data_IF_657970883037
#
_entry.id   IF_657970883037
#
_cell.length_a   1.000
_cell.length_b   1.000
_cell.length_c   1.000
_cell.angle_alpha   90.00
_cell.angle_beta   90.00
_cell.angle_gamma   90.00
#
_symmetry.space_group_name_H-M   'P 1'
#
loop_
_entity.id
_entity.type
_entity.pdbx_description
1 polymer ?
#
# COMPACT_ATOMS: atom_id res chain seq x y z
N UNK A 1 -6.59 16.22 -7.01
CA UNK A 1 -7.97 15.75 -7.83
C UNK A 1 -8.74 14.26 -7.39
N UNK A 2 -9.87 14.09 -6.23
CA UNK A 2 -10.14 13.32 -6.09
C UNK A 2 -10.62 12.26 -7.39
N UNK A 3 -10.80 11.06 -6.89
CA UNK A 3 -10.94 10.29 -7.38
C UNK A 3 -12.42 9.71 -7.57
N UNK A 4 -12.90 9.44 -8.85
CA UNK A 4 -14.35 9.20 -8.43
C UNK A 4 -14.33 7.64 -7.92
N UNK A 5 -15.26 7.86 -6.83
CA UNK A 5 -15.73 6.64 -5.83
C UNK A 5 -16.68 5.30 -6.62
N UNK A 6 -17.33 6.13 -7.82
CA UNK A 6 -18.30 4.65 -8.76
C UNK A 6 -17.10 4.09 -9.75
N UNK A 7 -16.97 2.88 -10.19
CA UNK A 7 -16.51 2.69 -11.03
C UNK A 7 -16.68 2.70 -12.55
N UNK A 8 -17.76 3.21 -12.42
CA UNK A 8 -18.81 3.66 -13.60
C UNK A 8 -18.02 5.12 -14.14
N UNK A 9 -18.38 5.79 -12.69
CA UNK A 9 -17.78 7.50 -12.91
C UNK A 9 -15.96 7.49 -13.57
N UNK A 10 -15.13 6.44 -12.48
CA UNK A 10 -13.63 6.12 -13.17
C UNK A 10 -13.64 5.93 -14.86
N UNK A 11 -14.56 4.91 -15.16
CA UNK A 11 -14.36 4.83 -16.64
C UNK A 11 -14.34 6.25 -17.44
N UNK A 12 -15.42 7.16 -17.22
CA UNK A 12 -15.85 8.09 -18.04
C UNK A 12 -14.79 9.12 -18.05
N UNK A 13 -13.63 9.29 -16.94
CA UNK A 13 -12.55 9.87 -16.47
C UNK A 13 -11.41 9.27 -17.38
N UNK A 14 -11.30 7.93 -17.42
CA UNK A 14 -10.81 7.51 -18.31
C UNK A 14 -10.62 8.15 -19.52
N UNK A 15 -11.98 7.69 -20.29
CA UNK A 15 -11.95 7.92 -21.41
C UNK A 15 -11.83 9.50 -22.08
N UNK A 16 -12.24 10.31 -21.24
CA UNK A 16 -12.38 11.91 -20.74
C UNK A 16 -10.61 12.13 -21.11
N UNK A 17 -9.51 11.52 -20.45
CA UNK A 17 -7.86 11.47 -20.22
C UNK A 17 -7.25 11.47 -21.25
N UNK A 18 -7.91 9.82 -21.89
CA UNK A 18 -7.39 9.25 -23.04
C UNK A 18 -7.58 10.08 -24.41
N UNK A 19 -8.78 10.65 -24.66
CA UNK A 19 -9.18 11.91 -25.57
C UNK A 19 -8.24 12.90 -25.57
N UNK A 20 -8.23 13.74 -24.20
CA UNK A 20 -7.77 15.39 -24.25
C UNK A 20 -6.37 14.93 -24.12
N UNK A 21 -5.82 14.08 -23.44
CA UNK A 21 -4.13 14.17 -23.21
C UNK A 21 -3.31 12.32 -24.48
N UNK A 22 -4.29 12.19 -25.60
CA UNK A 22 -3.64 11.34 -26.32
C UNK A 22 -2.53 11.44 -26.93
N UNK A 23 -1.48 10.37 -26.96
CA UNK A 23 -0.22 10.45 -27.40
C UNK A 23 0.71 10.69 -26.32
N UNK A 24 0.24 11.58 -25.40
CA UNK A 24 1.20 11.68 -24.25
C UNK A 24 1.81 10.64 -23.69
N UNK A 25 3.04 10.49 -22.81
CA UNK A 25 3.48 9.83 -21.79
C UNK A 25 2.80 9.91 -20.55
N UNK A 26 2.61 11.02 -20.23
CA UNK A 26 1.19 11.44 -19.14
C UNK A 26 0.13 10.36 -19.21
N UNK A 27 -0.40 10.54 -20.17
CA UNK A 27 -1.79 9.91 -20.14
C UNK A 27 -1.53 8.33 -20.29
N UNK A 28 -0.46 7.84 -20.79
CA UNK A 28 -0.34 6.66 -21.04
C UNK A 28 0.04 6.03 -19.21
N UNK A 29 0.37 6.81 -18.22
CA UNK A 29 0.88 6.54 -16.83
C UNK A 29 -0.58 6.97 -16.51
N UNK A 30 -1.06 7.66 -16.30
CA UNK A 30 -2.39 7.96 -16.09
C UNK A 30 -3.21 7.04 -15.77
N UNK A 31 -3.40 6.62 -17.54
CA UNK A 31 -4.58 5.48 -17.88
C UNK A 31 -3.99 4.02 -16.85
N UNK A 32 -2.80 3.80 -16.92
CA UNK A 32 -2.50 2.60 -15.95
C UNK A 32 -2.48 2.72 -14.90
N UNK A 33 -2.25 3.87 -13.81
CA UNK A 33 -2.63 4.09 -12.69
C UNK A 33 -4.31 3.98 -12.61
N UNK A 34 -5.26 4.55 -13.32
CA UNK A 34 -6.50 4.59 -13.57
C UNK A 34 -7.10 3.00 -13.64
N UNK A 35 -6.55 2.33 -14.40
CA UNK A 35 -7.08 0.60 -15.28
C UNK A 35 -6.90 0.15 -13.44
N UNK A 36 -5.69 0.37 -12.49
CA UNK A 36 -5.34 -0.26 -11.73
C UNK A 36 -6.37 0.04 -10.66
N UNK A 37 -6.72 1.28 -10.17
CA UNK A 37 -7.77 1.73 -9.20
C UNK A 37 -9.20 1.24 -9.85
N UNK A 38 -9.61 1.19 -10.99
CA UNK A 38 -10.27 0.47 -11.14
C UNK A 38 -11.10 -1.28 -11.29
N UNK A 39 -9.64 -1.59 -11.33
CA UNK A 39 -9.41 -3.09 -10.89
C UNK A 39 -9.94 -3.21 -9.42
N UNK A 40 -9.58 -2.70 -8.32
CA UNK A 40 -9.49 -2.66 -7.09
C UNK A 40 -11.16 -2.55 -6.94
N UNK A 41 -11.83 -1.22 -7.10
CA UNK A 41 -13.13 -1.24 -7.34
C UNK A 41 -13.79 -2.20 -7.51
N UNK A 42 -14.02 -2.96 -8.89
CA UNK A 42 -14.02 -4.03 -9.11
C UNK A 42 -14.62 -5.19 -8.57
N UNK A 43 -13.09 -5.35 -7.53
CA UNK A 43 -12.99 -6.87 -6.18
C UNK A 43 -14.02 -6.21 -5.06
N UNK A 44 -13.78 -5.19 -5.17
CA UNK A 44 -14.79 -4.42 -4.23
C UNK A 44 -16.52 -4.74 -4.40
N UNK A 45 -16.35 -3.93 -5.42
CA UNK A 45 -17.84 -4.71 -5.60
C UNK A 45 -18.23 -5.95 -6.00
N UNK A 46 -17.26 -6.99 -6.33
CA UNK A 46 -17.23 -7.95 -6.45
C UNK A 46 -17.95 -8.86 -4.92
N UNK A 47 -16.75 -8.04 -4.07
CA UNK A 47 -17.01 -8.63 -2.59
C UNK A 47 -18.58 -8.40 -1.97
N UNK A 48 -19.12 -7.62 -2.24
CA UNK A 48 -20.88 -6.92 -1.80
C UNK A 48 -21.19 -7.49 -3.26
N UNK A 49 -21.24 -8.03 -3.98
CA UNK A 49 -22.08 -8.73 -4.82
C UNK A 49 -22.51 -10.18 -4.14
N UNK A 50 -23.71 -10.49 -3.93
CA UNK A 50 -24.73 -12.09 -3.93
C UNK A 50 -24.21 -12.68 -4.57
N UNK A 51 -24.74 -12.16 -6.22
CA UNK A 51 -24.90 -12.93 -7.01
C UNK A 51 -23.35 -13.82 -7.90
N UNK A 52 -23.34 -14.76 -7.91
CA UNK A 52 -22.09 -15.63 -8.15
C UNK A 52 -21.70 -15.49 -9.45
N UNK A 53 -22.95 -15.45 -10.88
CA UNK A 53 -22.22 -15.05 -11.76
C UNK A 53 -21.78 -13.26 -12.02
N UNK A 54 -22.14 -12.85 -11.75
CA UNK A 54 -22.08 -11.01 -11.69
C UNK A 54 -21.05 -10.70 -10.70
N UNK A 55 -20.38 -11.71 -10.00
CA UNK A 55 -18.90 -11.61 -9.13
C UNK A 55 -18.28 -12.05 -9.95
N UNK A 56 -18.15 -13.80 -10.44
CA UNK A 56 -16.97 -13.88 -11.01
C UNK A 56 -17.06 -13.32 -12.39
N UNK A 57 -17.61 -12.27 -13.18
CA UNK A 57 -17.19 -11.33 -14.14
C UNK A 57 -17.02 -10.24 -13.77
N UNK A 58 -17.03 -9.54 -12.47
CA UNK A 58 -16.33 -8.51 -12.04
C UNK A 58 -14.91 -8.95 -11.54
N UNK A 59 -14.50 -9.99 -11.46
CA UNK A 59 -13.21 -10.65 -10.92
C UNK A 59 -12.50 -11.09 -12.24
N UNK A 60 -13.26 -11.12 -13.00
CA UNK A 60 -12.41 -11.44 -14.41
C UNK A 60 -12.59 -10.38 -14.91
N UNK A 61 -13.10 -9.29 -15.46
CA UNK A 61 -12.72 -7.59 -15.19
C UNK A 61 -11.64 -6.53 -14.98
N UNK A 62 -11.64 -7.10 -13.51
CA UNK A 62 -10.81 -6.15 -12.43
C UNK A 62 -9.24 -7.38 -12.63
N UNK A 63 -9.28 -8.04 -13.00
CA UNK A 63 -8.09 -9.18 -13.75
C UNK A 63 -7.48 -8.39 -14.92
N UNK A 64 -8.09 -8.22 -15.92
CA UNK A 64 -7.73 -7.66 -17.03
C UNK A 64 -7.21 -5.94 -16.59
N UNK A 65 -7.73 -5.00 -15.62
CA UNK A 65 -7.42 -3.97 -15.43
C UNK A 65 -6.18 -4.06 -14.60
N UNK A 66 -5.72 -5.00 -14.26
CA UNK A 66 -4.54 -5.45 -13.57
C UNK A 66 -3.46 -5.43 -14.59
N UNK A 67 -4.12 -6.05 -15.02
CA UNK A 67 -3.16 -6.48 -16.47
C UNK A 67 -2.58 -5.28 -17.35
N UNK A 68 -3.94 -4.18 -17.45
CA UNK A 68 -3.39 -3.58 -18.22
C UNK A 68 -2.38 -1.73 -17.61
N UNK A 69 -2.83 -2.15 -16.10
CA UNK A 69 -2.36 -0.73 -15.69
C UNK A 69 -0.76 -1.75 -15.05
N UNK A 70 -0.69 -3.21 -15.12
CA UNK A 70 0.64 -3.41 -14.33
C UNK A 70 1.65 -2.58 -14.81
N UNK A 71 2.67 -1.93 -14.30
CA UNK A 71 3.98 -1.35 -14.94
C UNK A 71 5.08 -1.23 -14.06
N UNK A 72 6.16 -2.59 -14.69
CA UNK A 72 7.36 -2.48 -13.33
C UNK A 72 7.92 -1.72 -13.01
N UNK A 73 8.05 0.04 -13.83
CA UNK A 73 8.70 0.69 -13.48
C UNK A 73 7.72 1.67 -12.55
N UNK A 74 6.71 1.37 -11.95
CA UNK A 74 6.44 2.40 -11.22
C UNK A 74 5.61 1.22 -10.28
N UNK A 75 6.03 1.42 -9.23
CA UNK A 75 5.98 1.03 -8.28
C UNK A 75 4.55 0.76 -7.09
N UNK A 76 4.36 1.94 -7.37
CA UNK A 76 2.58 1.79 -6.83
C UNK A 76 1.47 0.95 -7.48
N UNK A 77 1.72 1.03 -8.72
CA UNK A 77 1.25 0.24 -9.97
C UNK A 77 1.44 -1.23 -9.25
N UNK A 78 2.77 -1.59 -9.15
CA UNK A 78 3.26 -3.34 -8.58
C UNK A 78 2.40 -3.05 -7.13
N UNK A 79 2.15 -2.47 -5.89
CA UNK A 79 2.27 -2.68 -4.77
C UNK A 79 0.40 -2.94 -4.84
N UNK A 80 -0.83 -2.05 -5.89
CA UNK A 80 -1.71 -2.74 -5.85
C UNK A 80 -1.97 -4.19 -6.43
N UNK A 81 -1.08 -4.56 -7.17
CA UNK A 81 -1.23 -5.82 -8.12
C UNK A 81 -0.95 -6.63 -6.77
N UNK A 82 0.02 -6.32 -6.01
CA UNK A 82 0.42 -7.94 -4.67
C UNK A 82 -1.37 -7.75 -3.97
N UNK A 83 -1.84 -6.54 -3.95
CA UNK A 83 -3.15 -6.56 -2.96
C UNK A 83 -3.69 -7.66 -4.45
N UNK A 84 -4.75 -7.62 -5.29
CA UNK A 84 -5.25 -8.32 -6.02
C UNK A 84 -4.64 -10.17 -5.97
N UNK A 85 -3.31 -9.99 -5.96
CA UNK A 85 -2.66 -11.31 -6.35
C UNK A 85 -3.24 -12.29 -4.07
N UNK A 86 -2.79 -10.89 -3.24
CA UNK A 86 -3.02 -11.71 -1.79
C UNK A 86 -4.58 -11.86 -1.90
N UNK A 87 -5.58 -11.20 -2.36
CA UNK A 87 -7.16 -11.36 -2.78
C UNK A 87 -7.44 -12.76 -2.81
N UNK A 88 -6.70 -13.24 -3.88
CA UNK A 88 -6.62 -14.42 -4.81
C UNK A 88 -6.02 -15.54 -4.21
N UNK A 89 -5.31 -15.19 -3.17
CA UNK A 89 -4.47 -16.21 -2.23
C UNK A 89 -3.28 -16.57 -3.16
N UNK A 90 -2.87 -16.21 -4.51
CA UNK A 90 -1.92 -16.37 -5.06
C UNK A 90 -0.66 -16.07 -4.81
N UNK A 91 -0.13 -16.73 -3.52
CA UNK A 91 1.26 -16.24 -2.89
C UNK A 91 2.27 -16.68 -3.51
N UNK A 92 2.42 -17.50 -4.27
CA UNK A 92 3.69 -18.39 -5.16
C UNK A 92 3.36 -16.90 -6.47
N UNK A 93 2.27 -16.26 -7.05
CA UNK A 93 3.22 -15.38 -8.22
C UNK A 93 3.51 -14.10 -7.45
N UNK A 94 3.04 -13.84 -5.86
CA UNK A 94 3.29 -12.76 -4.98
C UNK A 94 4.85 -12.67 -4.72
N UNK A 95 5.14 -14.16 -3.99
CA UNK A 95 6.74 -14.30 -3.84
C UNK A 95 7.72 -14.57 -4.94
N UNK A 96 7.11 -14.67 -6.07
CA UNK A 96 7.74 -14.69 -7.24
C UNK A 96 8.29 -12.78 -7.94
N UNK A 97 7.03 -12.12 -7.36
CA UNK A 97 7.27 -10.91 -7.81
C UNK A 97 8.28 -10.19 -6.61
N UNK A 98 7.94 -10.51 -5.14
CA UNK A 98 8.51 -9.81 -4.67
C UNK A 98 10.15 -10.19 -4.71
N UNK A 99 10.39 -11.60 -4.72
CA UNK A 99 12.24 -11.98 -5.28
C UNK A 99 12.41 -11.30 -6.26
N UNK A 100 11.74 -11.22 -7.39
CA UNK A 100 12.60 -10.56 -8.59
C UNK A 100 11.92 -9.00 -8.24
N UNK A 101 11.66 -8.22 -7.47
CA UNK A 101 11.86 -6.39 -7.05
C UNK A 101 12.77 -6.29 -6.25
N UNK A 102 12.95 -7.24 -5.29
CA UNK A 102 13.79 -7.18 -4.34
C UNK A 102 15.39 -8.02 -5.35
N UNK A 103 15.30 -8.64 -6.64
CA UNK A 103 16.35 -9.30 -6.86
C UNK A 103 16.90 -8.45 -8.00
N UNK A 104 16.16 -7.69 -8.89
CA UNK A 104 16.31 -6.87 -9.79
C UNK A 104 17.07 -5.90 -10.10
N UNK A 105 17.88 -4.98 -9.03
CA UNK A 105 17.99 -3.97 -8.70
C UNK A 105 17.34 -2.45 -9.28
N UNK A 106 15.85 -3.13 -9.42
CA UNK A 106 14.74 -1.78 -9.60
C UNK A 106 15.22 -0.67 -7.98
N UNK A 107 15.65 -0.92 -7.30
CA UNK A 107 16.10 -0.60 -6.32
C UNK A 107 17.51 -0.13 -5.97
N UNK A 108 18.32 1.07 -6.46
CA UNK A 108 19.77 1.04 -6.37
C UNK A 108 20.28 1.19 -5.42
N UNK A 109 21.74 0.27 -5.03
CA UNK A 109 22.57 0.53 -4.32
C UNK A 109 23.40 1.87 -3.83
N UNK A 110 22.71 2.01 -2.48
CA UNK A 110 23.72 3.34 -1.66
C UNK A 110 24.87 2.94 -1.08
N UNK A 111 26.01 3.24 -0.95
CA UNK A 111 26.88 3.22 -0.18
C UNK A 111 26.87 3.82 0.94
N UNK A 112 27.06 2.53 2.23
CA UNK A 112 26.58 3.57 3.72
C UNK A 112 26.26 2.23 4.46
N UNK A 113 25.48 1.39 3.81
CA UNK A 113 25.01 0.02 4.89
C UNK A 113 25.11 -1.32 4.45
N UNK A 114 25.84 -2.13 4.87
CA UNK A 114 25.92 -3.50 4.50
C UNK A 114 24.97 -4.22 4.34
N UNK A 115 24.17 -4.56 3.67
CA UNK A 115 22.66 -5.58 3.88
C UNK A 115 21.22 -4.80 4.20
N UNK A 116 21.00 -3.37 3.25
CA UNK A 116 19.84 -3.07 2.93
C UNK A 116 20.07 -2.13 1.74
N UNK A 117 18.58 -1.85 0.94
CA UNK A 117 18.61 -0.83 -0.17
C UNK A 117 18.63 0.16 0.22
N UNK A 118 18.90 1.65 -0.66
CA UNK A 118 18.56 2.48 -0.10
C UNK A 118 17.97 3.22 -1.34
N UNK A 119 16.66 4.21 -0.86
CA UNK A 119 16.05 4.63 -2.24
C UNK A 119 16.61 5.87 -2.59
N UNK A 120 17.43 6.43 -3.30
CA UNK A 120 17.96 7.89 -3.15
C UNK A 120 17.34 9.34 -3.31
N UNK A 121 17.57 10.59 -3.18
CA UNK A 121 17.78 11.37 -3.25
C UNK A 121 15.96 11.25 -4.09
N UNK A 122 14.91 11.14 -4.03
CA UNK A 122 13.94 11.90 -4.61
C UNK A 122 13.07 12.48 -4.00
N UNK A 123 12.75 13.20 -5.13
CA UNK A 123 11.66 14.57 -4.44
C UNK A 123 10.16 13.32 -4.92
N UNK A 124 10.06 13.07 -3.58
CA UNK A 124 8.27 12.70 -3.68
C UNK A 124 7.25 13.55 -3.97
N UNK A 125 6.94 13.10 -5.12
CA UNK A 125 5.11 13.65 -5.52
C UNK A 125 4.17 13.25 -4.80
N UNK A 126 3.63 14.12 -3.81
CA UNK A 126 2.83 14.31 -3.39
C UNK A 126 1.50 13.61 -3.84
N UNK A 127 0.52 12.49 -4.07
CA UNK A 127 -0.65 12.44 -4.61
C UNK A 127 -1.60 13.52 -4.67
N UNK A 128 -1.22 14.43 -3.53
CA UNK A 128 -1.55 16.14 -4.27
C UNK A 128 -0.74 16.49 -5.21
N UNK A 129 -0.82 16.37 -6.71
CA UNK A 129 -0.42 16.53 -7.81
C UNK A 129 0.19 17.77 -7.27
N UNK A 130 0.74 18.29 -7.02
CA UNK A 130 1.56 19.85 -6.95
C UNK A 130 1.54 20.33 -7.93
N UNK A 131 0.91 21.09 -8.40
CA UNK A 131 0.26 21.89 -9.94
C UNK A 131 1.68 22.12 -10.70
N UNK A 132 2.78 21.80 -9.87
CA UNK A 132 4.40 21.87 -10.98
C UNK A 132 4.85 20.68 -11.37
N UNK A 133 3.86 19.44 -11.36
CA UNK A 133 4.78 18.24 -11.89
C UNK A 133 4.61 18.23 -13.48
N UNK A 134 5.29 18.76 -14.03
CA UNK A 134 5.94 18.47 -15.76
C UNK A 134 5.77 17.39 -16.34
N UNK A 135 5.79 17.00 -17.71
CA UNK A 135 5.87 15.96 -18.47
C UNK A 135 7.67 15.62 -18.43
N UNK A 136 8.29 17.13 -17.95
CA UNK A 136 10.08 16.46 -17.88
C UNK A 136 10.66 15.67 -16.56
N UNK A 137 9.51 15.72 -15.71
CA UNK A 137 9.68 15.17 -14.31
C UNK A 137 9.26 13.72 -14.32
N UNK A 138 8.59 13.28 -15.15
CA UNK A 138 7.81 12.03 -15.41
C UNK A 138 9.47 11.20 -16.47
N UNK A 139 10.38 12.10 -17.35
CA UNK A 139 10.94 11.71 -18.42
C UNK A 139 11.86 10.47 -17.92
N UNK A 140 12.46 10.77 -16.33
CA UNK A 140 13.05 9.57 -16.13
C UNK A 140 12.25 8.31 -15.33
N UNK A 141 12.03 7.21 -16.07
CA UNK A 141 10.86 6.32 -15.79
C UNK A 141 11.42 5.59 -14.92
N UNK A 142 12.88 5.53 -14.01
CA UNK A 142 13.19 5.23 -12.92
C UNK A 142 12.76 6.13 -11.74
N UNK A 143 12.08 7.22 -11.91
CA UNK A 143 12.33 7.98 -10.70
C UNK A 143 10.80 8.33 -10.06
N UNK A 144 10.11 7.90 -10.09
CA UNK A 144 8.47 7.94 -10.25
C UNK A 144 8.05 6.71 -8.95
N UNK A 145 8.08 7.26 -8.24
CA UNK A 145 7.59 5.70 -7.11
C UNK A 145 6.69 6.84 -6.00
N UNK A 146 4.99 6.40 -6.30
CA UNK A 146 4.33 7.32 -5.60
C UNK A 146 3.73 6.42 -4.50
N UNK A 147 3.44 7.02 -3.17
CA UNK A 147 3.26 6.10 -2.24
C UNK A 147 2.13 5.72 -2.93
N UNK A 148 2.05 4.27 -2.00
CA UNK A 148 0.44 3.21 -2.37
C UNK A 148 -0.58 3.86 -1.53
N UNK A 149 -1.78 4.60 -2.06
CA UNK A 149 -2.96 5.06 -1.77
C UNK A 149 -3.81 4.01 -1.66
N UNK A 150 -4.48 4.41 -0.61
CA UNK A 150 -5.77 3.41 -0.32
C UNK A 150 -7.05 4.64 0.09
N UNK A 151 -8.46 4.21 -0.13
CA UNK A 151 -9.45 4.88 0.69
C UNK A 151 -10.24 3.65 1.67
N UNK A 152 -11.29 4.20 2.46
CA UNK A 152 -12.16 3.88 3.19
C UNK A 152 -12.73 2.58 1.82
N UNK A 153 -13.01 2.50 0.50
CA UNK A 153 -13.69 1.63 -0.11
C UNK A 153 -12.81 0.41 -0.52
N UNK A 154 -11.19 0.70 -0.45
CA UNK A 154 -10.07 -0.17 -0.36
C UNK A 154 -10.22 -1.21 0.46
N UNK A 155 -11.00 -1.11 2.26
CA UNK A 155 -10.86 -2.25 2.98
C UNK A 155 -11.08 -3.03 3.31
N UNK A 156 -11.93 -3.69 2.13
CA UNK A 156 -12.35 -5.15 2.19
C UNK A 156 -11.19 -6.23 1.13
N UNK A 157 -10.30 -4.96 0.51
CA UNK A 157 -9.27 -5.67 -0.33
C UNK A 157 -8.17 -5.64 0.18
N UNK A 158 -7.69 -5.20 1.05
CA UNK A 158 -6.29 -4.86 1.32
C UNK A 158 -5.94 -5.84 2.89
N UNK A 159 -4.35 -5.61 3.01
CA UNK A 159 -4.48 -6.77 4.33
C UNK A 159 -5.06 -6.47 5.49
N UNK A 160 -4.85 -6.87 6.67
CA UNK A 160 -5.48 -6.83 8.19
C UNK A 160 -5.27 -5.26 8.61
N UNK A 161 -3.74 -4.65 8.66
CA UNK A 161 -3.12 -3.83 9.36
C UNK A 161 -4.22 -2.76 8.39
N UNK A 162 -3.97 -2.83 7.54
CA UNK A 162 -4.33 -1.80 6.31
C UNK A 162 -5.93 -1.50 6.04
N UNK A 163 -6.69 -2.20 6.62
CA UNK A 163 -8.16 -2.57 6.55
C UNK A 163 -8.35 -1.77 7.76
N UNK A 164 -7.75 -1.50 9.13
CA UNK A 164 -7.82 -0.73 10.14
C UNK A 164 -7.76 1.32 9.79
N UNK A 165 -6.93 0.61 8.87
CA UNK A 165 -6.64 2.37 8.34
C UNK A 165 -7.49 2.90 7.44
N UNK A 166 -7.81 2.37 6.75
CA UNK A 166 -8.86 2.32 5.76
C UNK A 166 -9.95 2.64 6.63
N UNK A 167 -10.53 1.86 7.65
CA UNK A 167 -12.11 1.84 8.56
C UNK A 167 -12.35 3.11 9.19
N UNK A 168 -10.72 3.57 9.43
CA UNK A 168 -11.11 5.22 10.63
C UNK A 168 -10.79 5.53 9.97
N UNK A 169 -10.79 5.87 8.42
CA UNK A 169 -10.91 6.99 7.39
C UNK A 169 -12.52 7.60 7.24
N UNK A 170 -13.79 7.28 7.16
CA UNK A 170 -14.79 7.27 6.98
C UNK A 170 -15.12 7.74 8.73
N UNK A 171 -15.37 8.95 9.27
CA UNK A 171 -15.63 9.81 10.55
C UNK A 171 -15.30 11.03 10.85
N UNK A 172 -13.96 10.99 11.27
CA UNK A 172 -13.15 11.81 12.20
C UNK A 172 -12.11 12.81 12.18
N UNK A 173 -11.45 12.66 10.70
CA UNK A 173 -10.41 13.97 10.67
C UNK A 173 -10.25 13.89 8.94
N UNK A 174 -9.45 15.09 8.58
CA UNK A 174 -9.44 15.61 7.59
C UNK A 174 -8.87 14.32 6.40
N UNK A 175 -8.78 12.85 6.33
CA UNK A 175 -8.18 12.29 5.47
C UNK A 175 -9.25 11.52 4.73
N UNK A 176 -9.10 11.65 3.66
CA UNK A 176 -10.30 10.60 3.13
C UNK A 176 -9.71 9.64 2.56
N UNK A 177 -7.96 9.33 2.54
CA UNK A 177 -7.51 8.53 2.20
C UNK A 177 -5.67 8.47 3.34
N UNK A 178 -5.27 6.65 3.00
CA UNK A 178 -4.14 6.23 3.95
C UNK A 178 -2.80 6.54 2.57
N UNK A 179 -1.83 7.02 3.28
CA UNK A 179 -0.60 6.41 2.19
C UNK A 179 0.53 6.25 2.63
N UNK A 180 1.10 4.88 2.16
CA UNK A 180 1.69 3.84 2.75
C UNK A 180 3.47 4.32 1.97
N UNK A 181 4.26 4.22 1.90
CA UNK A 181 5.54 4.52 1.20
C UNK A 181 5.64 2.62 0.20
N UNK A 182 6.13 2.46 -0.84
CA UNK A 182 5.58 1.00 -1.71
C UNK A 182 6.66 0.27 -0.30
N UNK A 183 7.72 0.51 -0.39
CA UNK A 183 8.76 -0.77 0.00
C UNK A 183 8.22 -0.77 1.26
N UNK A 184 7.34 -0.20 2.37
CA UNK A 184 6.51 -0.76 3.41
C UNK A 184 6.18 -1.86 3.35
N UNK A 185 4.76 -1.03 2.09
CA UNK A 185 4.12 -1.95 1.52
C UNK A 185 4.57 -3.19 0.80
N UNK A 186 5.78 -3.04 0.57
CA UNK A 186 5.97 -4.93 -0.37
C UNK A 186 6.94 -5.67 1.01
N UNK A 187 7.59 -4.79 1.93
CA UNK A 187 8.14 -5.96 3.07
C UNK A 187 6.56 -6.14 4.14
N UNK A 188 5.55 -5.46 4.30
CA UNK A 188 4.39 -6.00 5.01
C UNK A 188 3.70 -7.72 3.86
N UNK A 189 3.47 -6.96 2.92
CA UNK A 189 3.07 -8.38 1.75
C UNK A 189 3.97 -9.52 1.82
N UNK A 190 5.19 -9.77 1.71
CA UNK A 190 6.19 -10.54 2.58
C UNK A 190 6.12 -10.94 3.35
N UNK A 191 5.35 -10.23 4.93
CA UNK A 191 4.91 -10.92 6.10
C UNK A 191 3.83 -11.36 5.96
N UNK A 192 2.62 -10.85 5.21
CA UNK A 192 1.06 -11.51 4.86
C UNK A 192 1.37 -12.62 4.14
N UNK A 193 2.59 -12.39 3.47
CA UNK A 193 2.16 -14.06 2.65
C UNK A 193 3.02 -15.39 3.54
N UNK A 194 4.21 -14.72 4.63
CA UNK A 194 5.17 -15.71 4.73
C UNK A 194 4.14 -16.24 6.66
N UNK A 195 3.29 -15.42 6.58
CA UNK A 195 2.86 -15.79 7.73
C UNK A 195 1.20 -16.65 7.66
N UNK A 196 0.63 -16.38 5.93
CA UNK A 196 -0.16 -17.23 5.53
C UNK A 196 0.47 -19.04 5.04
N UNK A 197 1.55 -19.06 4.64
CA UNK A 197 2.13 -19.90 4.56
C UNK A 197 2.69 -21.09 5.55
N UNK A 198 2.58 -20.18 6.51
CA UNK A 198 3.56 -20.79 7.80
C UNK A 198 5.41 -20.83 7.87
N UNK A 199 5.82 -20.01 7.35
CA UNK A 199 7.04 -19.73 6.90
C UNK A 199 7.95 -18.90 8.18
N UNK A 200 8.11 -19.52 8.85
CA UNK A 200 8.83 -18.66 10.46
C UNK A 200 9.62 -18.16 10.24
N UNK A 201 10.33 -18.37 9.16
CA UNK A 201 12.02 -18.04 9.03
C UNK A 201 11.85 -16.62 7.96
N UNK A 202 11.43 -16.85 7.03
CA UNK A 202 11.05 -15.95 5.95
C UNK A 202 9.69 -14.70 6.49
N UNK A 203 9.02 -15.09 7.63
CA UNK A 203 8.06 -14.27 8.57
C UNK A 203 9.39 -13.15 9.00
N UNK A 204 10.00 -13.86 10.23
CA UNK A 204 11.32 -13.11 10.95
C UNK A 204 12.04 -12.29 10.25
N UNK A 205 12.33 -12.43 9.15
CA UNK A 205 13.35 -11.99 7.91
C UNK A 205 12.35 -10.79 7.51
N UNK A 206 10.96 -11.04 7.13
CA UNK A 206 10.20 -9.73 6.94
C UNK A 206 9.69 -8.80 7.86
N UNK A 207 9.98 -9.10 9.04
CA UNK A 207 10.02 -8.23 10.28
C UNK A 207 10.89 -7.31 10.23
N UNK A 208 12.57 -7.89 10.45
CA UNK A 208 13.47 -7.32 10.24
C UNK A 208 13.31 -6.23 8.83
N UNK A 209 13.46 -6.63 7.69
CA UNK A 209 13.12 -5.72 6.91
C UNK A 209 12.22 -4.75 6.69
N UNK A 210 11.13 -5.00 6.95
CA UNK A 210 10.43 -3.72 7.55
C UNK A 210 10.72 -2.68 8.64
N UNK A 211 11.56 -3.05 9.69
CA UNK A 211 11.73 -2.73 10.51
C UNK A 211 12.80 -1.32 10.28
N UNK A 212 13.74 -2.12 9.62
CA UNK A 212 15.32 -1.64 8.60
C UNK A 212 14.16 -0.65 7.74
N UNK A 213 13.32 -0.60 7.07
CA UNK A 213 12.31 0.53 6.31
C UNK A 213 12.01 1.10 7.04
N UNK A 214 11.57 1.13 8.17
CA UNK A 214 10.04 2.06 9.23
C UNK A 214 11.19 3.45 9.76
N UNK A 215 12.44 2.66 10.25
CA UNK A 215 13.58 3.77 10.83
C UNK A 215 14.20 4.46 9.80
N UNK A 216 13.98 4.18 8.33
CA UNK A 216 15.24 4.58 7.31
C UNK A 216 13.75 5.95 6.88
N UNK A 217 12.32 5.42 6.42
CA UNK A 217 11.18 6.65 6.39
C UNK A 217 11.60 7.25 7.37
N UNK A 218 11.72 7.40 8.74
CA UNK A 218 12.22 8.02 10.25
C UNK A 218 13.19 9.19 9.90
N UNK A 219 14.22 8.25 9.49
CA UNK A 219 15.67 9.04 9.41
C UNK A 219 15.79 9.90 8.20
N UNK A 220 14.77 10.17 7.46
CA UNK A 220 14.88 11.22 6.13
C UNK A 220 14.71 12.70 6.56
N UNK A 221 15.51 13.22 5.92
CA UNK A 221 15.20 15.36 5.96
C UNK A 221 14.11 15.58 5.26
N UNK A 222 12.77 15.04 4.88
CA UNK A 222 11.95 15.41 3.86
C UNK A 222 10.80 14.79 3.93
N UNK A 223 10.02 15.04 5.27
CA UNK A 223 8.58 14.38 5.18
C UNK A 223 8.13 15.19 6.57
N UNK A 224 6.92 15.66 6.57
CA UNK A 224 5.75 16.07 7.76
C UNK A 224 5.98 14.92 7.71
N UNK A 225 6.32 14.95 9.68
CA UNK A 225 5.69 13.90 10.11
C UNK A 225 4.93 12.93 10.69
N UNK A 226 3.77 13.76 10.35
CA UNK A 226 2.08 12.96 10.74
C UNK A 226 2.30 12.05 9.59
N UNK A 227 2.70 11.55 8.57
CA UNK A 227 2.55 10.30 7.88
C UNK A 227 3.27 8.80 7.94
N UNK A 228 4.10 9.76 8.82
CA UNK A 228 4.63 7.95 9.14
C UNK A 228 4.00 7.44 10.44
N UNK A 229 2.88 7.33 10.96
CA UNK A 229 2.43 6.53 11.66
C UNK A 229 1.70 5.63 11.19
N UNK A 230 1.27 5.41 10.24
CA UNK A 230 0.73 4.12 9.75
C UNK A 230 1.95 3.31 9.39
N UNK A 231 3.39 3.65 9.08
CA UNK A 231 4.26 2.74 8.97
C UNK A 231 4.44 1.86 9.92
N UNK A 232 4.70 2.76 10.97
CA UNK A 232 4.62 2.03 12.56
C UNK A 232 3.11 1.03 13.05
N UNK A 233 2.27 1.27 12.89
CA UNK A 233 1.23 0.66 12.86
C UNK A 233 0.91 -0.86 12.17
N UNK A 234 1.46 -0.64 10.97
CA UNK A 234 1.79 -2.21 10.21
C UNK A 234 2.75 -2.72 11.04
N UNK A 235 3.74 -1.69 11.54
CA UNK A 235 4.98 -2.74 12.25
C UNK A 235 4.67 -3.45 13.31
N UNK A 236 3.78 -2.03 14.44
CA UNK A 236 3.10 -2.63 15.66
C UNK A 236 2.47 -3.94 15.49
N UNK A 237 1.29 -3.93 14.36
CA UNK A 237 0.68 -4.89 14.06
C UNK A 237 0.94 -6.72 13.62
N UNK A 238 2.06 -6.36 12.44
CA UNK A 238 3.43 -7.23 12.28
C UNK A 238 3.53 -8.24 13.81
N UNK A 239 4.37 -7.50 14.64
CA UNK A 239 5.02 -8.12 16.36
C UNK A 239 3.55 -8.36 17.01
N UNK A 240 2.57 -7.66 16.93
CA UNK A 240 1.28 -8.40 17.60
C UNK A 240 0.64 -9.72 17.01
N UNK A 241 0.37 -9.95 16.10
CA UNK A 241 0.55 -11.43 15.41
C UNK A 241 1.10 -12.05 15.58
N UNK A 242 2.69 -11.74 15.93
CA UNK A 242 3.32 -12.97 15.99
C UNK A 242 3.91 -12.97 17.72
N UNK A 243 2.66 -12.32 17.85
CA UNK A 243 2.67 -12.47 20.16
C UNK A 243 3.75 -11.91 20.58
N UNK A 244 4.54 -10.95 20.11
CA UNK A 244 5.77 -10.21 20.46
C UNK A 244 4.94 -8.71 21.20
N UNK A 245 4.12 -9.10 22.04
CA UNK A 245 3.25 -7.92 22.38
C UNK A 245 4.15 -6.42 23.25
N UNK A 246 4.98 -6.87 23.98
CA UNK A 246 6.24 -5.75 24.01
C UNK A 246 6.49 -4.86 22.99
N UNK A 247 6.93 -5.17 21.68
CA UNK A 247 7.40 -4.87 20.54
C UNK A 247 5.84 -4.23 20.01
N UNK A 248 5.20 -4.71 19.74
CA UNK A 248 3.75 -4.17 19.53
C UNK A 248 3.42 -2.60 20.19
N UNK A 249 3.05 -2.83 21.73
CA UNK A 249 3.40 -1.98 22.32
C UNK A 249 3.93 -0.88 21.80
N UNK A 250 5.17 -0.96 22.00
CA UNK A 250 6.72 0.17 21.08
C UNK A 250 6.14 0.94 20.30
N UNK A 251 5.08 0.47 19.23
CA UNK A 251 5.35 0.64 18.05
C UNK A 251 4.20 1.86 17.82
N UNK A 252 2.45 1.27 18.43
CA UNK A 252 1.68 1.63 18.68
C UNK A 252 1.45 2.65 19.57
N UNK A 253 2.29 3.09 20.54
CA UNK A 253 2.90 4.21 21.51
C UNK A 253 3.77 5.10 20.48
N UNK A 254 4.57 4.66 19.34
CA UNK A 254 5.21 5.74 18.88
C UNK A 254 4.25 6.56 17.82
N UNK A 255 3.27 5.55 17.38
CA UNK A 255 2.31 5.94 16.15
C UNK A 255 1.51 7.09 17.07
N UNK A 256 1.34 6.68 18.05
CA UNK A 256 0.40 7.75 18.98
C UNK A 256 1.04 8.79 19.30
N UNK A 257 2.58 8.81 19.65
CA UNK A 257 3.31 9.88 19.65
C UNK A 257 2.90 10.89 18.97
N UNK A 258 3.02 10.82 17.51
CA UNK A 258 3.10 11.48 16.15
C UNK A 258 1.64 11.79 16.03
N UNK A 259 0.84 10.99 15.56
CA UNK A 259 -0.45 11.07 15.74
C UNK A 259 -1.43 11.27 16.68
N UNK A 260 -2.23 11.52 17.57
CA UNK A 260 -2.80 11.54 18.36
C UNK A 260 -4.32 11.95 18.19
N UNK A 261 -4.50 10.83 17.12
CA UNK A 261 -5.75 11.52 16.72
C UNK A 261 -6.71 10.27 17.43
N UNK A 262 -8.17 10.29 17.36
CA UNK A 262 -8.95 9.11 17.62
C UNK A 262 -8.82 8.65 16.02
N UNK A 263 -8.42 8.75 14.70
CA UNK A 263 -8.30 8.21 13.62
C UNK A 263 -7.53 7.46 13.43
N UNK A 264 -6.45 7.27 14.38
CA UNK A 264 -5.33 6.36 14.15
C UNK A 264 -5.65 4.62 14.77
N UNK A 265 -5.38 4.23 13.82
CA UNK A 265 -5.74 2.65 13.93
C UNK A 265 -5.08 2.25 15.25
N UNK A 266 -3.59 2.80 15.95
CA UNK A 266 -3.13 1.93 17.04
C UNK A 266 -3.91 2.54 18.01
N UNK A 267 -5.03 3.11 18.23
CA UNK A 267 -6.09 3.00 19.56
C UNK A 267 -6.82 2.13 19.54
N UNK A 268 -7.08 1.68 18.74
CA UNK A 268 -7.88 0.28 18.28
C UNK A 268 -7.30 -1.07 18.50
N UNK A 269 -5.82 -1.26 18.19
CA UNK A 269 -4.98 -2.16 18.27
C UNK A 269 -4.39 -2.37 19.95
N UNK A 270 -4.60 -1.35 19.93
CA UNK A 270 -4.04 -1.45 21.76
C UNK A 270 -5.32 -2.18 22.14
N UNK A 271 -6.57 -1.48 22.29
CA UNK A 271 -7.70 -1.86 22.91
C UNK A 271 -7.64 -3.16 22.78
N UNK A 272 -7.77 -3.79 21.73
CA UNK A 272 -7.46 -5.51 21.39
C UNK A 272 -6.12 -6.43 21.83
N UNK A 273 -5.05 -5.81 21.71
CA UNK A 273 -3.71 -5.87 22.74
C UNK A 273 -4.30 -6.01 24.28
N UNK A 274 -5.13 -5.01 24.75
CA UNK A 274 -5.20 -4.88 26.20
C UNK A 274 -6.45 -5.98 26.61
N UNK A 275 -7.52 -6.00 25.68
CA UNK A 275 -8.15 -6.66 26.08
C UNK A 275 -7.79 -8.78 25.79
N UNK A 276 -6.81 -8.60 24.59
CA UNK A 276 -6.65 -10.26 25.29
C UNK A 276 -5.30 -10.71 26.32
N UNK A 277 -4.81 -9.66 26.45
CA UNK A 277 -3.79 -9.78 27.85
C UNK A 277 -4.72 -9.78 28.99
N UNK A 278 -6.24 -9.33 29.61
CA UNK A 278 -6.60 -9.10 30.63
C UNK A 278 -7.98 -10.45 30.01
N UNK A 279 -7.66 -11.77 29.05
CA UNK A 279 -8.74 -12.71 28.97
C UNK A 279 -7.80 -13.90 29.63
N UNK A 280 -6.47 -13.59 29.27
CA UNK A 280 -5.19 -14.74 29.62
C UNK A 280 -4.51 -15.36 31.43
N UNK A 281 -5.70 -14.32 31.92
CA UNK A 281 -5.25 -14.04 33.94
C UNK A 281 -6.31 -14.67 34.01
#
# INVERSE_FOLDING_TARGET
MYLPVSYENLINVMEEIGEELKETLMSTYALKFLSIRLGMLLIAEAKHTADREKRQLLSSEAKGFFEIGFEHDVLASCMYSLTYYYQTRNYSTIKKFLNELFGRRLAIRYEGTPGLIDCGNRALIFPDMYEGVSEKDIVNENDIAFDAVFSCSDMLCVPPAMQLECALLDGHSNWCFCSIHPLVYATYMQFQIAYNLGDIDERNMSIDHLLKMVKYIEGGESRGLVDYHRHYNILGYCYFIINDLKNALKWFEKSLKICPTSGNAAVYQLCILISNITTIR
#
